data_IF_165051173650
#
_entry.id   IF_165051173650
#
_cell.length_a   1.000
_cell.length_b   1.000
_cell.length_c   1.000
_cell.angle_alpha   90.00
_cell.angle_beta   90.00
_cell.angle_gamma   90.00
#
_symmetry.space_group_name_H-M   'P 1'
#
loop_
_entity.id
_entity.type
_entity.pdbx_description
1 polymer ?
#
# COMPACT_ATOMS: atom_id res chain seq x y z
N UNK A 1 9.52 1.15 -20.12
CA UNK A 1 9.91 2.55 -20.34
C UNK A 1 8.95 3.18 -18.74
N UNK A 2 7.41 3.11 -19.42
CA UNK A 2 6.76 4.26 -18.03
C UNK A 2 6.32 3.56 -17.00
N UNK A 3 6.44 2.13 -17.12
CA UNK A 3 6.18 1.29 -15.54
C UNK A 3 7.55 1.39 -14.60
N UNK A 4 8.59 1.47 -15.69
CA UNK A 4 10.10 1.44 -14.54
C UNK A 4 10.46 2.68 -14.64
N UNK A 5 10.00 4.21 -14.88
CA UNK A 5 10.27 5.47 -14.60
C UNK A 5 9.21 5.40 -13.16
N UNK A 6 7.99 5.10 -13.49
CA UNK A 6 7.12 5.64 -12.28
C UNK A 6 7.66 4.42 -10.96
N UNK A 7 7.83 3.03 -11.07
CA UNK A 7 8.74 1.96 -9.74
C UNK A 7 9.81 2.94 -9.49
N UNK A 8 10.96 3.63 -10.46
CA UNK A 8 12.19 4.55 -9.92
C UNK A 8 11.46 5.29 -8.78
N UNK A 9 10.47 6.40 -9.30
CA UNK A 9 9.97 7.38 -8.52
C UNK A 9 9.28 6.74 -7.17
N UNK A 10 8.43 5.78 -7.54
CA UNK A 10 7.29 5.14 -6.48
C UNK A 10 8.27 4.32 -5.30
N UNK A 11 9.37 3.92 -5.14
CA UNK A 11 10.18 2.89 -4.60
C UNK A 11 10.68 4.06 -3.15
N UNK A 12 11.45 5.01 -3.67
CA UNK A 12 11.60 6.40 -1.67
C UNK A 12 10.59 6.31 -1.99
N UNK A 13 9.31 6.57 -2.08
CA UNK A 13 8.55 6.83 -1.16
C UNK A 13 7.86 5.99 -0.53
N UNK A 14 7.49 4.80 -1.08
CA UNK A 14 7.47 3.67 -0.09
C UNK A 14 8.37 3.09 0.98
N UNK A 15 9.23 3.09 0.58
CA UNK A 15 10.43 2.68 1.52
C UNK A 15 10.10 4.06 2.56
N UNK A 16 10.19 5.32 2.66
CA UNK A 16 10.15 6.14 3.75
C UNK A 16 9.04 5.40 4.60
N UNK A 17 7.77 5.33 3.86
CA UNK A 17 6.19 5.03 4.83
C UNK A 17 7.04 3.50 5.40
N UNK A 18 7.72 2.61 4.66
CA UNK A 18 7.83 1.40 5.52
C UNK A 18 8.43 1.88 6.61
N UNK A 19 10.01 2.42 6.57
CA UNK A 19 10.51 3.14 7.81
C UNK A 19 10.17 3.43 8.89
N UNK A 20 8.73 4.75 8.57
CA UNK A 20 8.42 5.37 9.56
C UNK A 20 7.46 3.99 10.52
N UNK A 21 6.75 3.27 9.89
CA UNK A 21 5.70 2.25 10.48
C UNK A 21 6.95 1.38 11.10
N UNK A 22 8.00 0.86 10.41
CA UNK A 22 8.78 -0.04 11.56
C UNK A 22 9.71 0.55 12.28
N UNK A 23 10.05 1.44 12.23
CA UNK A 23 10.96 2.66 12.92
C UNK A 23 12.53 2.12 12.36
N UNK A 24 12.81 1.69 11.71
CA UNK A 24 13.85 1.52 10.82
C UNK A 24 14.19 -0.17 10.85
N UNK A 25 13.77 -0.80 11.44
CA UNK A 25 13.71 -1.90 11.95
C UNK A 25 13.80 -3.09 10.82
N UNK A 26 13.58 -2.61 9.96
CA UNK A 26 13.34 -3.46 8.43
C UNK A 26 13.60 -2.69 7.45
N UNK A 27 14.60 -3.10 6.13
CA UNK A 27 14.53 -2.87 4.54
C UNK A 27 13.65 -3.46 3.66
N UNK A 28 13.39 -2.50 3.31
CA UNK A 28 12.00 -3.24 2.16
C UNK A 28 12.59 -2.91 0.95
N UNK A 29 12.27 -3.59 -0.23
CA UNK A 29 12.69 -3.31 -2.28
C UNK A 29 11.06 -3.25 -2.46
N UNK A 30 11.33 -2.69 -3.61
CA UNK A 30 9.99 -2.91 -4.93
C UNK A 30 11.20 -3.49 -5.87
N UNK A 31 11.52 -4.45 -6.79
CA UNK A 31 12.48 -4.57 -8.00
C UNK A 31 11.20 -5.25 -9.17
N UNK A 32 11.14 -3.92 -10.35
CA UNK A 32 10.82 -4.42 -11.43
C UNK A 32 11.41 -5.22 -12.33
N UNK A 33 10.76 -6.70 -12.61
CA UNK A 33 11.06 -7.32 -13.79
C UNK A 33 10.43 -7.35 -14.76
N UNK A 34 10.94 -7.38 -16.24
CA UNK A 34 10.55 -6.91 -17.24
C UNK A 34 11.42 -7.98 -18.35
N UNK A 35 10.49 -8.51 -19.66
CA UNK A 35 11.41 -9.20 -20.37
C UNK A 35 11.81 -8.34 -21.45
N UNK A 36 11.27 -6.75 -21.87
CA UNK A 36 11.67 -5.67 -22.41
C UNK A 36 12.44 -4.64 -21.81
N UNK A 37 13.43 -5.50 -20.39
CA UNK A 37 14.34 -4.31 -20.16
C UNK A 37 15.09 -3.96 -20.98
N UNK A 38 16.30 -5.11 -21.61
CA UNK A 38 17.35 -5.02 -22.51
C UNK A 38 16.98 -5.09 -23.57
N UNK A 39 16.05 -5.43 -24.26
CA UNK A 39 15.63 -5.39 -25.85
C UNK A 39 13.94 -4.57 -25.76
N UNK A 40 14.28 -4.35 -27.22
CA UNK A 40 12.84 -3.90 -27.73
C UNK A 40 11.86 -5.12 -27.74
N UNK A 41 9.94 -4.62 -27.01
CA UNK A 41 9.23 -5.73 -27.29
C UNK A 41 9.03 -6.51 -28.27
N UNK A 42 9.45 -5.78 -29.38
CA UNK A 42 9.25 -7.00 -30.93
C UNK A 42 10.09 -7.66 -30.99
N UNK A 43 11.08 -7.26 -30.55
CA UNK A 43 12.40 -8.51 -30.53
C UNK A 43 12.29 -9.47 -29.38
N UNK A 44 11.64 -9.41 -28.76
CA UNK A 44 11.05 -10.35 -27.14
C UNK A 44 10.22 -11.00 -27.86
N UNK A 45 8.88 -10.48 -28.27
CA UNK A 45 7.97 -11.07 -29.04
C UNK A 45 8.29 -12.22 -30.51
N UNK A 46 9.29 -11.71 -31.11
CA UNK A 46 9.45 -12.16 -32.29
C UNK A 46 10.56 -13.86 -32.28
N UNK A 47 11.29 -13.76 -30.84
CA UNK A 47 12.01 -14.90 -30.21
C UNK A 47 11.42 -15.65 -29.71
N UNK A 48 9.59 -15.44 -29.03
CA UNK A 48 8.87 -16.10 -28.31
C UNK A 48 8.20 -16.93 -29.30
N UNK A 49 7.85 -16.05 -30.52
CA UNK A 49 6.76 -16.61 -31.27
C UNK A 49 6.72 -18.51 -31.71
N UNK A 50 7.56 -18.74 -32.18
CA UNK A 50 7.62 -20.36 -32.43
C UNK A 50 7.04 -21.20 -31.16
N UNK A 51 7.74 -20.98 -29.81
CA UNK A 51 7.17 -21.53 -28.55
C UNK A 51 5.83 -21.09 -28.47
N UNK A 52 5.67 -19.68 -28.47
CA UNK A 52 3.69 -19.70 -28.08
C UNK A 52 2.84 -19.81 -29.11
N UNK A 53 3.60 -20.30 -30.44
CA UNK A 53 2.08 -21.60 -31.32
C UNK A 53 2.36 -22.42 -30.95
N UNK A 54 3.64 -23.24 -30.20
CA UNK A 54 3.47 -24.85 -29.69
C UNK A 54 2.12 -24.80 -28.35
N UNK A 55 2.53 -23.91 -27.65
CA UNK A 55 2.11 -23.57 -26.51
C UNK A 55 0.79 -23.18 -26.39
N UNK A 56 0.21 -22.64 -27.42
CA UNK A 56 -1.05 -21.68 -28.15
C UNK A 56 -1.53 -20.46 -26.94
N UNK A 57 -0.14 -20.04 -26.08
CA UNK A 57 -0.32 -18.99 -25.70
C UNK A 57 0.96 -18.40 -25.57
N UNK A 58 0.83 -16.42 -25.12
CA UNK A 58 2.18 -15.70 -25.37
C UNK A 58 3.08 -16.22 -24.02
N UNK A 59 4.36 -16.70 -23.95
CA UNK A 59 5.37 -16.22 -22.88
C UNK A 59 5.92 -15.70 -22.38
N UNK A 60 5.94 -14.63 -23.24
CA UNK A 60 6.45 -13.54 -23.10
C UNK A 60 5.92 -12.28 -23.52
N UNK A 61 5.89 -11.04 -22.77
CA UNK A 61 5.35 -9.71 -23.01
C UNK A 61 4.95 -9.16 -21.93
N UNK A 62 4.17 -7.76 -21.89
CA UNK A 62 4.16 -6.96 -20.82
C UNK A 62 3.12 -7.51 -19.72
N UNK A 63 2.67 -8.34 -19.50
CA UNK A 63 1.51 -8.91 -19.09
C UNK A 63 2.26 -10.44 -18.53
N UNK A 64 3.45 -10.31 -18.20
CA UNK A 64 4.68 -11.35 -17.60
C UNK A 64 5.48 -10.42 -16.85
N UNK A 65 5.48 -8.93 -16.80
CA UNK A 65 6.16 -8.28 -16.25
C UNK A 65 5.55 -8.39 -14.83
N UNK A 66 6.81 -7.87 -13.73
CA UNK A 66 6.33 -8.61 -12.20
C UNK A 66 6.85 -7.56 -11.44
N UNK A 67 6.40 -7.08 -10.38
CA UNK A 67 6.69 -6.57 -9.49
C UNK A 67 6.91 -7.44 -8.17
N UNK A 68 8.47 -7.71 -8.30
CA UNK A 68 8.93 -7.89 -7.05
C UNK A 68 8.86 -7.40 -5.45
N UNK A 69 8.35 -7.93 -4.89
CA UNK A 69 7.62 -7.04 -2.97
C UNK A 69 9.09 -7.99 -2.08
N UNK A 70 9.88 -7.46 -1.35
CA UNK A 70 11.23 -7.40 -0.86
C UNK A 70 10.94 -7.28 0.81
N UNK A 71 11.66 -8.23 1.17
CA UNK A 71 12.11 -7.94 2.89
C UNK A 71 13.58 -8.20 2.75
N UNK A 72 14.16 -7.36 2.72
CA UNK A 72 15.91 -7.08 2.74
C UNK A 72 15.90 -7.61 1.39
N UNK A 73 16.55 -9.14 1.10
CA UNK A 73 16.94 -9.59 -0.47
C UNK A 73 16.11 -10.93 -0.33
N UNK A 74 14.58 -10.93 0.22
CA UNK A 74 13.91 -12.19 0.21
C UNK A 74 12.69 -11.60 -0.42
N UNK A 75 11.44 -12.55 -0.79
CA UNK A 75 10.43 -12.56 -1.57
C UNK A 75 9.38 -11.98 0.07
N UNK A 76 9.04 -10.67 0.22
CA UNK A 76 8.10 -10.88 1.85
C UNK A 76 7.15 -11.56 1.91
N UNK A 77 6.60 -11.93 0.76
CA UNK A 77 5.29 -13.32 0.70
C UNK A 77 5.52 -14.52 1.17
N UNK A 78 6.83 -14.91 1.14
CA UNK A 78 7.29 -15.87 2.01
C UNK A 78 7.95 -15.90 2.63
N UNK A 79 8.69 -15.12 3.07
CA UNK A 79 9.68 -14.86 4.19
C UNK A 79 9.09 -13.92 5.81
N UNK A 80 8.13 -13.06 5.38
CA UNK A 80 7.64 -11.67 5.73
C UNK A 80 6.33 -12.50 7.40
N UNK A 81 6.50 -12.44 8.34
CA UNK A 81 5.46 -12.78 9.42
C UNK A 81 4.44 -11.75 8.94
N UNK A 82 3.20 -12.37 9.47
CA UNK A 82 1.81 -11.27 8.79
C UNK A 82 1.71 -9.80 9.41
N UNK A 83 2.44 -9.56 10.22
CA UNK A 83 2.39 -8.10 10.57
C UNK A 83 3.51 -7.42 9.53
N UNK A 84 4.17 -8.15 9.31
CA UNK A 84 5.18 -7.26 7.93
C UNK A 84 4.57 -7.39 6.66
N UNK A 85 3.67 -8.11 6.25
CA UNK A 85 2.77 -8.13 5.51
C UNK A 85 2.28 -6.89 4.95
N UNK A 86 1.10 -7.25 6.36
CA UNK A 86 0.60 -6.29 6.51
C UNK A 86 0.93 -4.64 6.68
N UNK A 87 2.08 -4.46 7.60
CA UNK A 87 2.74 -3.16 6.97
C UNK A 87 3.15 -3.02 5.60
N UNK A 88 3.99 -3.71 4.82
CA UNK A 88 3.99 -3.35 3.73
C UNK A 88 2.77 -2.90 2.86
N UNK A 89 1.84 -3.91 2.65
CA UNK A 89 0.15 -3.36 1.98
C UNK A 89 -0.06 -1.94 2.91
N UNK A 90 -0.34 -1.72 3.73
CA UNK A 90 -0.15 -0.55 4.60
C UNK A 90 0.68 0.53 3.98
N UNK A 91 2.17 0.56 3.94
CA UNK A 91 2.64 1.58 3.55
C UNK A 91 2.60 1.46 1.70
N UNK A 92 2.35 0.50 0.98
CA UNK A 92 1.93 0.84 -0.28
C UNK A 92 1.00 1.83 -0.66
N UNK A 93 -0.06 1.70 0.32
CA UNK A 93 -1.36 2.46 -0.08
C UNK A 93 -1.26 3.83 0.25
N UNK A 94 -0.26 3.94 1.33
CA UNK A 94 -0.09 5.46 1.70
C UNK A 94 0.68 6.03 0.71
N UNK A 95 2.10 5.56 0.39
CA UNK A 95 3.15 5.35 -1.09
C UNK A 95 2.36 5.97 -1.93
N UNK A 96 1.18 5.20 -2.21
CA UNK A 96 0.11 5.19 -3.64
C UNK A 96 -0.28 6.09 -3.76
N UNK A 97 -1.14 7.30 -2.01
CA UNK A 97 -1.72 8.11 -1.83
C UNK A 97 -0.91 9.31 -2.18
N UNK A 98 0.36 9.08 -1.89
CA UNK A 98 1.18 10.63 -1.62
C UNK A 98 1.48 10.77 -3.03
N UNK A 99 1.96 9.41 -4.03
CA UNK A 99 2.43 9.87 -4.90
C UNK A 99 1.63 10.61 -6.03
N UNK A 100 0.15 9.72 -5.97
CA UNK A 100 -0.94 10.30 -6.75
C UNK A 100 -1.78 12.15 -6.28
N UNK A 101 -1.28 12.23 -5.19
CA UNK A 101 -1.26 13.60 -4.41
C UNK A 101 -0.48 14.65 -5.20
N UNK A 102 0.58 13.89 -5.10
CA UNK A 102 1.88 15.24 -5.34
C UNK A 102 1.66 15.13 -7.30
N UNK A 103 1.29 14.38 -8.30
CA UNK A 103 1.25 14.05 -9.25
C UNK A 103 -0.42 14.55 -10.13
N UNK A 104 -1.15 14.27 -9.74
CA UNK A 104 -2.61 14.79 -9.72
C UNK A 104 -3.22 16.04 -9.42
N UNK A 105 -4.42 16.50 -9.98
CA UNK A 105 -4.69 17.74 -9.64
C UNK A 105 -5.62 18.50 -8.17
N UNK A 106 -6.37 16.80 -8.15
CA UNK A 106 -6.66 16.82 -7.16
C UNK A 106 -6.37 15.74 -5.70
N UNK A 107 -6.73 16.35 -4.22
CA UNK A 107 -6.62 15.34 -3.34
C UNK A 107 -7.33 14.47 -3.26
N UNK A 108 -6.36 12.55 -3.15
CA UNK A 108 -7.28 11.82 -3.12
C UNK A 108 -7.93 11.62 -1.97
N UNK A 109 -9.22 10.43 -2.01
CA UNK A 109 -9.83 10.28 -0.67
C UNK A 109 -9.08 9.27 -0.61
N UNK A 110 -8.70 8.57 1.13
CA UNK A 110 -7.83 8.32 1.62
C UNK A 110 -8.66 6.91 2.23
N UNK A 111 -9.28 5.45 1.63
CA UNK A 111 -10.26 4.53 2.22
C UNK A 111 -9.29 3.10 3.11
N UNK A 112 -9.53 3.33 4.26
CA UNK A 112 -8.65 2.31 5.02
C UNK A 112 -9.01 1.36 5.84
N UNK A 113 -9.53 0.70 5.50
CA UNK A 113 -10.29 -1.07 5.40
C UNK A 113 -9.71 -2.03 6.78
N UNK A 114 -10.12 -2.24 7.70
CA UNK A 114 -9.12 -3.17 9.16
C UNK A 114 -7.69 -2.98 9.27
N UNK A 115 -7.26 -1.68 8.96
CA UNK A 115 -5.61 -1.77 8.53
C UNK A 115 -4.90 -2.10 10.09
N UNK A 116 -5.37 -2.35 11.22
CA UNK A 116 -4.88 -2.42 12.37
C UNK A 116 -4.64 -3.85 12.84
N UNK A 117 -4.94 -4.84 11.99
CA UNK A 117 -5.46 -6.19 12.23
C UNK A 117 -4.23 -6.74 12.54
N UNK A 118 -3.49 -7.65 13.26
CA UNK A 118 -2.30 -8.52 13.31
C UNK A 118 -0.98 -7.64 13.23
N UNK A 119 -1.40 -6.29 13.30
CA UNK A 119 -0.33 -5.38 13.80
C UNK A 119 0.03 -5.50 15.09
N UNK A 120 1.44 -5.31 15.46
CA UNK A 120 1.83 -5.15 16.74
C UNK A 120 1.77 -3.33 17.49
N UNK A 121 1.49 -3.02 18.53
CA UNK A 121 1.13 -1.75 19.21
C UNK A 121 2.28 -0.84 18.55
N UNK A 122 3.52 -1.50 18.68
CA UNK A 122 4.34 -0.16 18.07
C UNK A 122 3.86 0.17 16.55
N UNK A 123 3.75 -0.59 15.69
CA UNK A 123 3.22 -0.17 14.23
C UNK A 123 1.40 0.96 14.27
N UNK A 124 0.84 0.01 15.18
CA UNK A 124 -0.08 0.57 15.10
C UNK A 124 0.18 1.91 15.40
N UNK A 125 0.72 2.81 16.41
CA UNK A 125 1.19 3.62 16.85
C UNK A 125 1.30 4.83 15.98
N UNK A 126 2.76 4.15 15.28
CA UNK A 126 3.28 5.17 14.27
C UNK A 126 1.94 4.60 13.09
N UNK A 127 1.18 4.13 12.45
CA UNK A 127 -0.06 4.16 11.57
C UNK A 127 -0.93 5.24 11.99
N UNK A 128 -1.58 5.59 13.09
CA UNK A 128 -1.91 6.83 14.12
C UNK A 128 -1.69 8.09 13.99
N UNK A 129 0.16 7.99 14.10
CA UNK A 129 0.38 9.20 14.15
C UNK A 129 0.41 9.98 12.40
N UNK A 130 0.22 8.94 11.13
CA UNK A 130 0.56 9.13 10.22
C UNK A 130 -0.95 9.67 9.94
N UNK A 131 -1.70 9.17 10.03
CA UNK A 131 -3.25 9.07 9.89
C UNK A 131 -3.97 10.29 10.68
N UNK A 132 -3.66 10.82 11.74
CA UNK A 132 -3.84 12.01 12.53
C UNK A 132 -3.15 13.11 12.04
N UNK A 133 -1.98 12.90 11.24
CA UNK A 133 -1.68 14.15 10.57
C UNK A 133 -2.39 14.78 9.55
N UNK A 134 -2.01 16.23 9.19
CA UNK A 134 -2.74 17.17 8.32
C UNK A 134 -2.35 16.40 6.55
N UNK A 135 -0.97 15.49 6.69
CA UNK A 135 -1.16 15.54 5.28
C UNK A 135 -1.67 14.84 4.53
N UNK A 136 -2.32 14.04 5.32
CA UNK A 136 -3.50 12.76 4.29
C UNK A 136 -4.76 13.17 3.40
N UNK A 137 -5.09 14.07 4.26
CA UNK A 137 -6.21 15.23 3.91
C UNK A 137 -7.56 14.06 4.06
N UNK A 138 -8.46 13.95 3.45
CA UNK A 138 -9.73 13.41 3.86
C UNK A 138 -9.24 11.67 3.86
N UNK A 139 -9.65 11.17 5.08
CA UNK A 139 -9.37 9.87 5.57
C UNK A 139 -11.11 8.68 5.96
N UNK A 140 -11.03 7.97 5.62
CA UNK A 140 -12.60 6.95 5.98
C UNK A 140 -11.24 5.81 6.77
N UNK A 141 -11.98 5.65 8.22
CA UNK A 141 -11.35 4.23 8.53
C UNK A 141 -12.51 3.44 9.03
N UNK A 142 -11.97 2.22 8.91
CA UNK A 142 -12.97 0.84 9.67
C UNK A 142 -11.83 0.06 10.25
N UNK A 143 -12.47 -0.11 11.24
CA UNK A 143 -11.95 -1.16 12.16
C UNK A 143 -13.07 -1.73 12.88
N UNK A 144 -12.77 -2.75 13.58
CA UNK A 144 -13.60 -3.59 14.71
C UNK A 144 -13.33 -3.28 15.92
N UNK A 145 -12.05 -2.87 16.18
CA UNK A 145 -11.67 -2.73 17.82
C UNK A 145 -11.81 -1.46 18.41
N UNK A 146 -12.55 -1.15 18.54
CA UNK A 146 -12.98 0.53 19.33
C UNK A 146 -11.59 1.19 19.35
N UNK A 147 -10.70 0.75 20.67
CA UNK A 147 -9.76 1.17 21.11
C UNK A 147 -8.85 1.83 20.52
N UNK A 148 -8.97 1.14 18.49
CA UNK A 148 -7.70 1.94 17.92
C UNK A 148 -8.20 3.17 17.33
N UNK A 149 -9.88 3.19 17.54
CA UNK A 149 -10.29 4.36 16.75
C UNK A 149 -10.36 5.20 17.82
N UNK A 150 -10.44 5.15 18.95
CA UNK A 150 -10.38 6.07 20.09
C UNK A 150 -8.92 6.85 20.35
N UNK A 151 -7.89 6.07 20.19
CA UNK A 151 -6.49 6.55 20.00
C UNK A 151 -6.12 7.27 18.97
N UNK A 152 -7.30 7.35 17.72
CA UNK A 152 -6.82 7.76 16.70
C UNK A 152 -7.69 9.14 17.07
N UNK A 153 -8.91 9.51 17.65
CA UNK A 153 -9.73 10.56 18.05
C UNK A 153 -8.81 11.13 18.68
N UNK A 154 -8.80 10.46 19.82
CA UNK A 154 -7.50 11.39 21.25
C UNK A 154 -6.55 12.38 20.34
N UNK A 155 -5.97 11.87 19.26
CA UNK A 155 -5.13 12.82 18.30
C UNK A 155 -5.39 13.91 17.08
N UNK A 156 -6.83 13.25 16.70
CA UNK A 156 -7.05 14.33 15.88
C UNK A 156 -7.83 15.45 16.18
N UNK A 157 -8.21 15.02 17.58
CA UNK A 157 -8.90 16.29 18.35
C UNK A 157 -10.89 16.24 17.48
N UNK A 158 -11.15 17.19 17.14
CA UNK A 158 -12.68 17.61 17.20
C UNK A 158 -12.85 17.83 15.10
N UNK A 159 -12.22 16.99 14.56
CA UNK A 159 -12.46 16.94 13.17
C UNK A 159 -12.43 16.00 12.55
N UNK A 160 -13.52 14.98 12.81
CA UNK A 160 -13.93 13.71 12.52
C UNK A 160 -15.25 13.60 12.68
N UNK A 161 -15.81 12.60 11.96
CA UNK A 161 -16.87 11.73 12.52
C UNK A 161 -17.21 10.49 12.92
N UNK A 162 -17.89 10.16 13.47
CA UNK A 162 -18.01 8.60 13.53
C UNK A 162 -19.08 7.66 13.65
N UNK A 163 -19.28 6.71 12.57
CA UNK A 163 -20.25 5.92 11.92
C UNK A 163 -20.37 4.35 12.97
N UNK A 164 -21.07 3.98 13.16
CA UNK A 164 -21.72 2.80 14.02
C UNK A 164 -22.36 2.33 12.48
N UNK A 165 -21.73 0.98 11.94
CA UNK A 165 -22.24 0.10 11.23
C UNK A 165 -23.11 -1.13 11.56
N UNK A 166 -24.37 -1.09 11.55
CA UNK A 166 -24.66 -2.69 12.15
C UNK A 166 -26.33 -3.27 11.55
N UNK A 167 -26.02 -4.31 11.05
CA UNK A 167 -26.93 -5.13 10.63
C UNK A 167 -26.67 -4.40 8.77
N UNK A 168 -26.30 -3.45 8.12
CA UNK A 168 -26.55 -3.07 7.06
C UNK A 168 -26.99 -1.10 7.39
N UNK A 169 -27.03 -1.13 8.40
CA UNK A 169 -27.85 0.35 9.12
C UNK A 169 -26.49 1.24 9.15
N UNK A 170 -26.09 2.24 8.74
CA UNK A 170 -25.30 3.35 9.29
C UNK A 170 -25.97 4.55 9.75
N UNK A 171 -25.39 4.46 11.26
CA UNK A 171 -26.07 5.96 12.23
C UNK A 171 -24.84 6.65 12.68
N UNK A 172 -24.54 7.97 12.84
CA UNK A 172 -23.88 9.10 13.21
C UNK A 172 -24.05 8.41 14.66
N UNK A 173 -22.23 8.77 14.92
CA UNK A 173 -22.33 8.89 16.60
C UNK A 173 -21.77 10.30 17.22
N UNK A 174 -22.99 10.48 18.13
CA UNK A 174 -22.69 11.48 19.28
C UNK A 174 -21.41 11.60 19.91
N UNK A 175 -20.85 12.84 20.14
CA UNK A 175 -19.43 12.59 21.03
C UNK A 175 -20.00 12.40 22.32
N UNK A 176 -20.97 12.50 22.85
CA UNK A 176 -21.41 12.05 24.27
C UNK A 176 -21.45 10.11 24.58
N UNK A 177 -21.55 9.61 23.01
CA UNK A 177 -21.65 8.18 22.75
C UNK A 177 -20.19 7.59 22.74
N UNK A 178 -19.25 8.56 21.80
CA UNK A 178 -18.13 8.31 21.78
C UNK A 178 -17.13 7.32 22.66
#
# INVERSE_FOLDING_TARGET
>A
RKREAFIREFIPIFQSFYSFISQDREKVGLSYDSHARDASLLEVLKESRARDQIMGYSLRGVHKDELNMLLGDFPIKREGSQGQNKTYLVALKLAQFDFLKRTGTTVPLLLLDDIFDKLDASRVEQIIKLVAGDSLGQIFITDTNREHLDRILHKVGSDYKMFRVEQGTVAEMKEEEA
#
